data_IF_680905575195
#
_entry.id   IF_680905575195
#
_cell.length_a   1.000
_cell.length_b   1.000
_cell.length_c   1.000
_cell.angle_alpha   90.00
_cell.angle_beta   90.00
_cell.angle_gamma   90.00
#
_symmetry.space_group_name_H-M   'P 1'
#
loop_
_entity.id
_entity.type
_entity.pdbx_description
1 polymer ?
#
# COMPACT_ATOMS: atom_id res chain seq x y z
N UNK A 1 -7.16 -13.35 -17.22
CA UNK A 1 -7.85 -12.66 -16.34
C UNK A 1 -6.88 -11.26 -15.43
N UNK A 2 -7.35 -10.36 -15.40
CA UNK A 2 -6.32 -9.07 -15.06
C UNK A 2 -5.69 -9.12 -13.78
N UNK A 3 -4.73 -8.71 -13.02
CA UNK A 3 -4.51 -9.07 -11.70
C UNK A 3 -5.60 -7.68 -10.79
N UNK A 4 -6.14 -6.83 -11.56
CA UNK A 4 -7.11 -5.57 -10.70
C UNK A 4 -8.47 -6.46 -9.98
N UNK A 5 -8.90 -8.21 -10.60
CA UNK A 5 -9.29 -8.52 -9.56
C UNK A 5 -8.99 -8.84 -8.19
N UNK A 6 -8.00 -9.74 -7.87
CA UNK A 6 -7.05 -9.78 -7.34
C UNK A 6 -7.10 -8.96 -5.81
N UNK A 7 -6.97 -7.36 -6.14
CA UNK A 7 -6.98 -6.37 -5.43
C UNK A 7 -8.08 -6.25 -4.65
N UNK A 8 -9.25 -6.45 -5.40
CA UNK A 8 -10.83 -6.03 -4.59
C UNK A 8 -10.73 -7.37 -3.37
N UNK A 9 -10.48 -8.74 -3.56
CA UNK A 9 -10.42 -8.80 -2.35
C UNK A 9 -10.11 -8.60 -1.37
N UNK A 10 -8.53 -7.85 -1.67
CA UNK A 10 -7.98 -7.19 -0.03
C UNK A 10 -8.61 -6.32 0.16
N UNK A 11 -9.80 -5.63 -0.59
CA UNK A 11 -10.44 -3.99 -0.30
C UNK A 11 -9.74 -2.88 -0.68
N UNK A 12 -8.72 -3.56 -1.64
CA UNK A 12 -7.89 -2.24 -1.68
C UNK A 12 -8.31 -2.00 -2.96
N UNK A 13 -8.40 -0.21 -3.02
CA UNK A 13 -8.83 1.24 -3.85
C UNK A 13 -7.35 0.93 -5.40
N UNK A 14 -7.99 1.42 -6.12
CA UNK A 14 -6.81 1.07 -7.12
C UNK A 14 -5.29 1.73 -7.02
N UNK A 15 -5.54 3.14 -6.56
CA UNK A 15 -3.89 3.41 -5.71
C UNK A 15 -3.26 2.52 -4.65
N UNK A 16 -4.24 2.08 -4.03
CA UNK A 16 -3.39 1.49 -2.82
C UNK A 16 -3.42 0.08 -3.42
N UNK A 17 -3.57 -0.51 -4.74
CA UNK A 17 -3.11 -1.26 -5.41
C UNK A 17 -1.64 -1.12 -6.10
N UNK A 18 -1.88 -0.24 -6.62
CA UNK A 18 -0.76 0.31 -7.13
C UNK A 18 0.57 0.69 -6.55
N UNK A 19 0.53 1.66 -5.52
CA UNK A 19 1.54 1.47 -4.53
C UNK A 19 1.77 0.43 -3.62
N UNK A 20 1.08 -0.35 -3.30
CA UNK A 20 1.71 -1.81 -2.95
C UNK A 20 2.16 -2.89 -3.70
N UNK A 21 1.80 -2.66 -5.14
CA UNK A 21 2.53 -3.58 -6.16
C UNK A 21 4.04 -2.44 -6.07
N UNK A 22 4.19 -1.34 -6.53
CA UNK A 22 5.60 -0.79 -6.64
C UNK A 22 6.26 -1.59 -5.39
N UNK A 23 5.82 -1.08 -4.14
CA UNK A 23 6.15 -1.26 -2.60
C UNK A 23 7.07 -2.66 -3.20
N UNK A 24 6.16 -3.93 -3.31
CA UNK A 24 6.53 -5.62 -3.64
C UNK A 24 7.73 -5.49 -4.54
N UNK A 25 7.66 -4.94 -5.77
CA UNK A 25 8.68 -4.92 -6.26
C UNK A 25 10.04 -4.48 -6.33
N UNK A 26 9.67 -2.98 -6.04
CA UNK A 26 11.54 -2.51 -5.93
C UNK A 26 11.65 -2.34 -4.64
N UNK A 27 10.96 -2.63 -3.22
CA UNK A 27 11.10 -3.03 -2.20
C UNK A 27 11.63 -1.16 -1.27
N UNK A 28 12.16 -1.05 -0.59
CA UNK A 28 12.41 0.03 0.16
C UNK A 28 12.72 1.18 -0.83
N UNK A 29 11.51 2.17 -0.94
CA UNK A 29 11.65 3.39 -1.83
C UNK A 29 10.73 4.56 -1.01
N UNK A 30 11.22 5.59 -1.60
CA UNK A 30 11.05 7.04 -1.09
C UNK A 30 9.13 7.74 -1.73
N UNK A 31 8.48 8.15 -1.10
CA UNK A 31 7.41 8.37 -1.53
C UNK A 31 7.36 8.78 -3.11
N UNK A 32 8.25 9.68 -3.32
CA UNK A 32 8.40 10.37 -4.58
C UNK A 32 8.49 9.35 -5.54
N UNK A 33 9.75 8.38 -5.29
CA UNK A 33 9.76 7.08 -6.10
C UNK A 33 8.48 6.19 -6.52
N UNK A 34 7.92 5.83 -5.43
CA UNK A 34 6.75 5.17 -4.96
C UNK A 34 5.80 5.90 -6.02
N UNK A 35 5.67 7.34 -6.10
CA UNK A 35 4.85 8.01 -6.95
C UNK A 35 4.99 8.05 -8.05
N UNK A 36 6.42 8.10 -8.43
CA UNK A 36 6.81 7.95 -9.82
C UNK A 36 6.77 6.60 -11.00
N UNK A 37 6.63 5.37 -10.07
CA UNK A 37 6.58 4.22 -10.37
C UNK A 37 5.20 3.60 -10.08
N UNK A 38 4.39 3.82 -9.47
CA UNK A 38 3.14 3.90 -9.26
C UNK A 38 2.08 4.04 -10.57
N UNK A 39 2.75 6.08 -10.75
CA UNK A 39 1.95 6.71 -11.05
C UNK A 39 0.15 7.07 -10.14
N UNK A 40 0.94 6.59 -8.97
CA UNK A 40 -0.17 7.32 -7.66
C UNK A 40 0.21 8.49 -7.81
N UNK A 41 -0.56 10.05 -7.93
CA UNK A 41 -0.44 11.34 -7.95
C UNK A 41 0.60 11.52 -6.75
N UNK A 42 1.74 12.54 -6.68
CA UNK A 42 2.63 12.88 -5.24
C UNK A 42 1.61 12.89 -3.83
N UNK A 43 0.53 14.30 -4.68
CA UNK A 43 -0.15 14.32 -3.54
C UNK A 43 -1.44 13.79 -2.94
N UNK A 44 -1.38 12.59 -3.12
CA UNK A 44 -2.10 11.48 -2.89
C UNK A 44 -1.19 10.18 -1.76
N UNK A 45 0.18 10.38 -1.98
CA UNK A 45 0.89 9.15 -2.11
C UNK A 45 0.83 8.96 -0.52
N UNK A 46 1.14 9.85 0.22
CA UNK A 46 1.31 9.99 2.02
C UNK A 46 -0.16 9.28 2.40
N UNK A 47 -1.65 9.47 2.14
CA UNK A 47 -2.79 8.88 2.68
C UNK A 47 -2.69 7.58 2.06
N UNK A 48 -2.36 7.30 0.81
CA UNK A 48 -2.25 5.76 0.35
C UNK A 48 -1.60 5.13 1.22
N UNK A 49 -0.71 5.85 1.68
CA UNK A 49 0.66 4.74 2.43
C UNK A 49 0.05 4.23 3.73
N UNK A 50 -0.28 5.63 4.25
CA UNK A 50 -1.07 6.00 5.71
C UNK A 50 -2.17 4.90 5.50
N UNK A 51 -3.33 4.49 4.48
CA UNK A 51 -4.21 3.37 4.34
C UNK A 51 -3.37 2.30 4.33
N UNK A 52 -2.50 1.80 3.61
CA UNK A 52 -2.12 0.70 3.57
C UNK A 52 -1.63 0.65 5.04
N UNK A 53 -0.79 1.04 5.27
CA UNK A 53 0.05 0.32 6.74
C UNK A 53 -1.08 0.41 7.95
N UNK A 54 -2.22 1.49 8.47
CA UNK A 54 -3.27 0.96 9.12
C UNK A 54 -3.99 -0.43 8.55
N UNK A 55 -4.20 -0.42 7.83
CA UNK A 55 -4.43 -1.84 6.87
C UNK A 55 -3.87 -2.78 7.85
N UNK A 56 -2.54 -2.92 7.16
CA UNK A 56 -1.73 -3.78 7.47
C UNK A 56 -1.62 -3.84 9.62
N UNK A 57 -1.55 -2.99 9.95
CA UNK A 57 -1.72 -2.59 11.54
C UNK A 57 -2.87 -3.59 12.24
N UNK A 58 -3.89 -3.19 11.33
CA UNK A 58 -5.58 -4.00 11.84
C UNK A 58 -5.50 -5.01 11.57
N UNK A 59 -4.85 -5.72 10.93
CA UNK A 59 -4.15 -7.35 10.71
C UNK A 59 -3.47 -7.90 11.59
N UNK A 60 -2.88 -6.82 12.65
CA UNK A 60 -1.54 -7.12 13.73
C UNK A 60 -2.23 -6.43 15.30
N UNK A 61 -3.66 -6.51 15.23
CA UNK A 61 -4.33 -6.56 17.15
C UNK A 61 -4.07 -7.99 17.56
N UNK A 62 -2.27 -8.10 17.67
CA UNK A 62 -1.81 -9.48 18.03
C UNK A 62 -0.48 -8.93 18.50
N UNK A 63 0.35 -8.34 19.24
CA UNK A 63 1.30 -8.56 19.71
C UNK A 63 1.94 -6.94 19.71
N UNK A 64 1.54 -6.17 20.93
CA UNK A 64 2.16 -4.89 21.66
C UNK A 64 1.65 -5.36 23.06
N UNK A 65 1.85 -6.60 23.43
CA UNK A 65 2.22 -6.78 25.53
C UNK A 65 3.88 -6.75 25.43
N UNK A 66 4.33 -6.14 26.16
CA UNK A 66 5.49 -6.42 26.94
C UNK A 66 6.25 -5.50 26.20
N UNK A 67 6.69 -4.09 27.17
CA UNK A 67 7.01 -3.76 28.13
C UNK A 67 6.81 -2.52 28.58
#
# INVERSE_FOLDING_TARGET
MGIEEKFKIFGLNKYEARAYLTLVKEGVSSAKEISKFSGVPYSRIYDVLDSLEKRVDTGRIGETSEI
#
